data_IF_687268164841
#
_entry.id   IF_687268164841
#
_cell.length_a   1.000
_cell.length_b   1.000
_cell.length_c   1.000
_cell.angle_alpha   90.00
_cell.angle_beta   90.00
_cell.angle_gamma   90.00
#
_symmetry.space_group_name_H-M   'P 1'
#
loop_
_entity.id
_entity.type
_entity.pdbx_description
1 polymer ?
#
# COMPACT_ATOMS: atom_id res chain seq x y z
N UNK A 1 19.87 15.94 -14.93
CA UNK A 1 19.17 15.02 -14.65
C UNK A 1 18.43 14.50 -13.32
N UNK A 2 17.13 15.26 -13.47
CA UNK A 2 15.85 15.62 -12.60
C UNK A 2 15.22 14.36 -12.01
N UNK A 3 15.44 13.61 -10.95
CA UNK A 3 15.44 12.40 -10.35
C UNK A 3 13.59 12.39 -10.84
N UNK A 4 13.52 11.11 -10.93
CA UNK A 4 11.87 10.58 -10.91
C UNK A 4 11.52 10.18 -9.82
N UNK A 5 12.54 9.68 -8.93
CA UNK A 5 12.22 9.47 -7.29
C UNK A 5 11.24 10.43 -6.41
N UNK A 6 12.31 11.51 -6.84
CA UNK A 6 11.91 12.78 -5.76
C UNK A 6 10.75 12.95 -5.98
N UNK A 7 10.16 13.53 -7.15
CA UNK A 7 8.34 13.71 -7.36
C UNK A 7 7.54 12.76 -6.69
N UNK A 8 7.72 11.51 -6.87
CA UNK A 8 6.94 10.23 -6.60
C UNK A 8 7.16 10.19 -5.27
N UNK A 9 8.29 10.50 -4.00
CA UNK A 9 8.62 10.29 -2.74
C UNK A 9 7.88 11.66 -2.30
N UNK A 10 7.82 12.83 -2.85
CA UNK A 10 6.90 13.84 -2.21
C UNK A 10 5.36 13.88 -2.54
N UNK A 11 5.04 13.32 -3.44
CA UNK A 11 4.10 13.00 -4.42
C UNK A 11 3.52 12.34 -2.71
N UNK A 12 4.00 11.02 -2.39
CA UNK A 12 3.34 10.01 -1.65
C UNK A 12 3.39 10.38 -0.43
N UNK A 13 4.36 11.04 0.64
CA UNK A 13 4.35 12.09 1.59
C UNK A 13 3.40 12.85 1.81
N UNK A 14 2.72 13.59 0.64
CA UNK A 14 1.19 14.70 0.91
C UNK A 14 0.10 13.50 1.42
N UNK A 15 -0.30 12.46 1.00
CA UNK A 15 -1.06 11.70 1.34
C UNK A 15 -0.62 10.55 2.55
N UNK A 16 0.09 10.28 3.19
CA UNK A 16 0.78 10.27 4.64
C UNK A 16 0.35 11.59 5.14
N UNK A 17 0.99 12.67 5.14
CA UNK A 17 0.46 13.62 5.80
C UNK A 17 -1.14 14.34 5.65
N UNK A 18 -1.64 14.04 4.47
CA UNK A 18 -3.24 14.57 4.86
C UNK A 18 -3.85 12.97 5.88
N UNK A 19 -3.32 12.08 5.84
CA UNK A 19 -4.11 11.14 6.56
C UNK A 19 -4.19 11.07 8.06
N UNK A 20 -2.10 11.63 8.41
CA UNK A 20 -1.97 11.94 9.71
C UNK A 20 -3.08 13.47 10.25
N UNK A 21 -2.85 14.40 9.45
CA UNK A 21 -3.75 15.55 9.64
C UNK A 21 -5.00 15.11 10.12
N UNK A 22 -5.72 14.40 9.17
CA UNK A 22 -7.12 13.59 9.26
C UNK A 22 -7.17 13.08 10.85
N UNK A 23 -6.71 12.01 11.05
CA UNK A 23 -6.47 11.69 12.14
C UNK A 23 -6.52 11.86 13.97
N UNK A 24 -5.30 12.69 13.60
CA UNK A 24 -5.56 13.93 14.87
C UNK A 24 -6.57 15.16 14.82
N UNK A 25 -6.85 15.63 13.70
CA UNK A 25 -8.07 16.62 13.77
C UNK A 25 -9.64 16.12 14.07
N UNK A 26 -9.72 15.22 13.53
CA UNK A 26 -11.56 14.21 13.38
C UNK A 26 -11.88 12.92 14.28
N UNK A 27 -10.57 12.32 15.01
CA UNK A 27 -10.33 11.65 16.10
C UNK A 27 -10.01 11.54 17.26
N UNK A 28 -10.12 10.97 17.95
CA UNK A 28 -9.39 10.70 19.48
C UNK A 28 -8.18 10.54 19.29
N UNK A 29 -7.62 9.76 18.21
CA UNK A 29 -6.49 9.04 18.03
C UNK A 29 -4.89 9.77 17.79
N UNK A 30 -3.86 9.91 18.15
CA UNK A 30 -2.31 10.46 17.68
C UNK A 30 -1.82 9.59 16.53
N UNK A 31 -1.69 10.04 15.40
CA UNK A 31 -1.23 9.95 14.46
C UNK A 31 0.60 10.92 14.02
N UNK A 32 1.54 10.11 13.96
CA UNK A 32 2.72 10.63 13.39
C UNK A 32 3.68 9.51 12.83
N UNK A 33 4.21 9.75 11.98
CA UNK A 33 5.73 9.26 10.32
C UNK A 33 5.69 7.84 12.28
N UNK A 34 6.14 7.07 11.12
CA UNK A 34 6.87 5.71 11.94
C UNK A 34 8.75 6.57 11.80
N UNK A 35 9.24 6.30 12.99
CA UNK A 35 11.03 5.79 12.75
C UNK A 35 11.56 4.81 12.91
N UNK A 36 11.02 3.44 12.90
CA UNK A 36 11.57 2.53 12.79
C UNK A 36 11.24 1.89 11.27
N UNK A 37 12.91 1.52 11.29
CA UNK A 37 13.14 0.91 10.23
C UNK A 37 12.15 -0.32 9.89
N UNK A 38 11.75 -0.33 8.43
CA UNK A 38 11.04 -1.52 8.32
C UNK A 38 9.11 -1.75 8.90
N UNK A 39 9.04 -0.68 9.61
CA UNK A 39 7.57 -0.68 10.34
C UNK A 39 7.10 0.32 9.55
N UNK A 40 5.71 -0.05 9.50
CA UNK A 40 4.79 0.78 8.53
C UNK A 40 4.90 2.62 8.13
N UNK A 41 4.59 3.51 7.84
CA UNK A 41 5.00 4.80 7.11
C UNK A 41 4.31 5.33 8.78
N UNK A 42 3.04 5.25 9.30
CA UNK A 42 2.25 6.02 10.22
C UNK A 42 2.03 5.09 11.49
N UNK A 43 2.22 5.87 12.62
CA UNK A 43 1.92 4.79 13.81
C UNK A 43 1.02 5.54 14.57
N UNK A 44 -0.06 4.93 15.45
CA UNK A 44 -1.34 5.74 15.68
C UNK A 44 -1.55 5.01 17.01
N UNK A 45 -1.75 6.27 18.38
CA UNK A 45 -1.54 5.91 19.41
C UNK A 45 -3.03 6.33 19.68
N UNK A 46 -4.15 5.16 19.93
CA UNK A 46 -5.07 5.45 21.07
C UNK A 46 -5.45 6.42 22.57
N UNK A 47 -6.19 6.86 23.01
CA UNK A 47 -6.67 7.41 24.33
C UNK A 47 -5.81 6.67 25.17
N UNK A 48 -6.44 5.29 25.18
CA UNK A 48 -5.58 4.01 26.32
C UNK A 48 -3.74 3.99 26.43
N UNK A 49 -2.79 4.46 25.38
CA UNK A 49 -2.36 4.16 24.85
C UNK A 49 -1.56 3.15 23.84
N UNK A 50 -3.06 1.89 23.35
CA UNK A 50 -2.93 1.09 22.27
C UNK A 50 -2.20 1.92 20.91
N UNK A 51 -1.43 0.77 20.36
CA UNK A 51 -0.51 1.31 19.15
C UNK A 51 -1.29 0.75 17.97
N UNK A 52 -1.52 1.34 17.13
CA UNK A 52 -1.51 0.48 15.74
C UNK A 52 -0.67 1.18 14.58
N UNK A 53 -0.51 0.79 13.46
CA UNK A 53 0.63 1.50 12.47
C UNK A 53 -0.29 1.24 10.88
N UNK A 54 -0.05 2.13 10.37
CA UNK A 54 -0.70 2.08 8.56
C UNK A 54 0.45 2.66 8.01
N UNK A 55 0.58 1.58 7.04
CA UNK A 55 1.37 1.30 5.36
C UNK A 55 -0.03 2.31 4.71
N UNK A 56 0.75 3.23 4.04
CA UNK A 56 0.13 4.21 2.68
C UNK A 56 0.57 3.91 1.45
N UNK A 57 -0.33 3.19 0.69
CA UNK A 57 0.10 3.19 -0.98
C UNK A 57 -0.66 4.01 -1.75
N UNK A 58 -0.14 4.83 -2.13
CA UNK A 58 -0.96 5.59 -3.54
C UNK A 58 -0.96 4.75 -4.66
N UNK A 59 -1.76 4.51 -5.22
CA UNK A 59 -2.08 3.76 -6.65
C UNK A 59 -2.70 4.68 -7.99
N UNK A 60 -2.12 5.32 -8.33
CA UNK A 60 -2.86 6.34 -9.50
C UNK A 60 -2.87 5.41 -11.13
N UNK A 61 -1.69 4.83 -11.22
CA UNK A 61 -2.10 4.44 -12.56
C UNK A 61 -2.54 2.53 -12.98
N UNK A 62 -3.94 2.29 -13.70
CA UNK A 62 -4.12 1.37 -14.20
C UNK A 62 -3.04 0.24 -14.48
N UNK A 63 -3.49 -1.23 -14.00
CA UNK A 63 -2.42 -1.99 -14.09
C UNK A 63 -3.15 -2.83 -15.34
N UNK A 64 -2.92 -2.33 -16.39
CA UNK A 64 -3.63 -2.51 -18.06
C UNK A 64 -3.09 -3.93 -18.26
N UNK A 65 -1.51 -4.61 -18.15
CA UNK A 65 -1.33 -5.70 -18.40
C UNK A 65 -1.49 -6.92 -17.59
N UNK A 66 -2.25 -6.55 -16.29
CA UNK A 66 -2.62 -7.63 -15.17
C UNK A 66 -3.10 -9.19 -15.58
N UNK A 67 -3.96 -8.74 -16.63
CA UNK A 67 -4.52 -9.90 -17.50
C UNK A 67 -3.42 -10.65 -18.40
N UNK A 68 -2.46 -9.97 -19.03
CA UNK A 68 -1.39 -10.83 -19.62
C UNK A 68 -0.35 -11.24 -18.81
N UNK A 69 -0.12 -10.71 -17.85
CA UNK A 69 1.24 -10.81 -17.25
C UNK A 69 1.17 -11.81 -16.05
N UNK A 70 0.02 -12.01 -15.30
CA UNK A 70 -0.54 -12.89 -14.27
C UNK A 70 -2.17 -13.38 -14.94
N UNK A 71 -2.42 -13.61 -16.00
CA UNK A 71 -3.72 -14.03 -16.22
C UNK A 71 -4.65 -15.46 -15.68
N UNK A 72 -3.90 -16.33 -14.97
CA UNK A 72 -4.13 -17.10 -13.96
C UNK A 72 -5.08 -16.51 -12.39
N UNK A 73 -4.61 -14.93 -12.43
CA UNK A 73 -5.30 -14.63 -11.19
C UNK A 73 -6.56 -14.33 -11.10
N UNK A 74 -6.95 -13.79 -12.36
CA UNK A 74 -8.24 -13.66 -12.39
C UNK A 74 -8.79 -11.70 -12.24
N UNK A 75 -7.57 -11.73 -12.01
CA UNK A 75 -7.68 -9.69 -11.89
C UNK A 75 -7.53 -9.13 -13.10
N UNK A 76 -8.76 -7.72 -12.65
CA UNK A 76 -8.84 -7.02 -13.49
C UNK A 76 -8.31 -5.77 -13.93
N UNK A 77 -7.56 -5.13 -15.05
CA UNK A 77 -6.71 -3.91 -15.11
C UNK A 77 -7.72 -2.76 -14.11
N UNK A 78 -8.61 -2.35 -13.96
CA UNK A 78 -9.43 -0.80 -12.71
C UNK A 78 -9.23 -1.49 -11.84
N UNK A 79 -9.30 -2.76 -11.30
CA UNK A 79 -9.68 -3.19 -9.66
C UNK A 79 -8.34 -3.60 -9.40
N UNK A 80 -6.84 -3.63 -10.05
CA UNK A 80 -6.39 -4.15 -9.08
C UNK A 80 -5.24 -3.21 -8.07
N UNK A 81 -4.56 -3.47 -7.35
CA UNK A 81 -3.70 -2.68 -6.84
C UNK A 81 -2.59 -4.00 -6.43
N UNK A 82 -1.54 -2.97 -5.88
CA UNK A 82 -0.23 -4.09 -5.41
C UNK A 82 0.50 -3.62 -4.06
N UNK A 83 1.11 -4.53 -3.66
CA UNK A 83 2.22 -3.84 -2.53
C UNK A 83 3.60 -4.99 -2.55
N UNK A 84 4.57 -3.87 -2.62
CA UNK A 84 5.99 -5.37 -2.35
C UNK A 84 5.66 -6.13 -1.55
N UNK A 85 6.09 -7.64 -2.29
CA UNK A 85 6.04 -8.33 -1.92
C UNK A 85 6.78 -8.82 -0.26
N UNK A 86 8.09 -7.79 0.07
CA UNK A 86 8.75 -8.13 0.86
C UNK A 86 8.33 -7.39 1.90
N UNK A 87 7.69 -6.04 2.16
CA UNK A 87 7.15 -5.34 2.75
C UNK A 87 5.97 -6.20 3.21
N UNK A 88 5.01 -6.90 2.50
CA UNK A 88 3.76 -8.16 2.90
C UNK A 88 4.23 -8.57 3.69
N UNK A 89 5.03 -9.57 3.68
CA UNK A 89 5.86 -10.65 4.43
C UNK A 89 6.09 -10.06 5.61
N UNK A 90 7.23 -8.82 5.75
CA UNK A 90 7.35 -8.63 6.73
C UNK A 90 6.37 -8.24 8.22
N UNK A 91 5.26 -7.82 7.04
CA UNK A 91 3.93 -7.02 7.98
C UNK A 91 3.14 -8.27 8.27
N UNK A 92 3.07 -9.06 7.88
CA UNK A 92 2.41 -10.79 8.29
C UNK A 92 3.37 -10.94 9.57
N UNK A 93 4.77 -11.48 9.59
CA UNK A 93 5.61 -11.12 10.71
C UNK A 93 5.78 -10.44 11.51
N UNK A 94 5.95 -9.36 11.83
CA UNK A 94 5.26 -8.31 12.85
C UNK A 94 4.08 -8.14 13.21
N UNK A 95 2.91 -8.30 12.60
CA UNK A 95 2.05 -8.92 13.78
C UNK A 95 1.65 -9.54 13.94
N UNK A 96 2.42 -10.96 14.09
CA UNK A 96 2.21 -12.00 14.99
C UNK A 96 3.47 -12.60 16.04
N UNK A 97 4.57 -11.67 15.67
CA UNK A 97 6.14 -11.59 16.79
C UNK A 97 5.47 -10.34 17.51
N UNK A 98 5.03 -9.35 17.33
CA UNK A 98 5.08 -8.17 18.26
C UNK A 98 3.92 -7.71 18.45
N UNK A 99 2.51 -8.56 18.03
CA UNK A 99 1.59 -8.22 18.17
C UNK A 99 0.69 -7.02 18.20
N UNK A 100 1.43 -7.00 17.19
CA UNK A 100 1.39 -4.92 15.91
C UNK A 100 -0.23 -4.91 15.76
N UNK A 101 -1.50 -4.31 15.34
CA UNK A 101 -2.24 -4.19 14.28
C UNK A 101 -1.70 -3.33 13.05
N UNK A 102 -1.54 -3.77 11.90
CA UNK A 102 -1.08 -3.05 10.89
C UNK A 102 -2.07 -2.99 9.99
N UNK A 103 -2.46 -1.49 9.34
CA UNK A 103 -3.48 -1.35 8.35
C UNK A 103 -2.77 -1.41 6.99
N UNK A 104 -3.26 -1.84 5.82
CA UNK A 104 -2.79 -1.21 4.48
C UNK A 104 -4.00 -0.50 4.02
N UNK A 105 -3.66 0.57 3.76
CA UNK A 105 -4.35 1.97 3.09
C UNK A 105 -3.78 2.23 1.98
N UNK A 106 -5.03 2.11 1.03
CA UNK A 106 -4.90 2.63 -0.19
C UNK A 106 -5.61 3.87 -0.55
N UNK A 107 -4.72 4.89 -1.22
CA UNK A 107 -5.40 5.74 -1.93
C UNK A 107 -5.57 5.42 -3.75
N UNK A 108 -6.41 5.61 -3.97
CA UNK A 108 -6.65 5.11 -5.52
C UNK A 108 -6.76 6.63 -6.61
N UNK A 109 -6.58 6.50 -7.44
CA UNK A 109 -6.36 7.76 -7.98
C UNK A 109 -7.00 7.64 -9.39
N UNK A 110 -7.05 8.69 -10.28
CA UNK A 110 -7.22 7.98 -11.88
C UNK A 110 -7.43 6.88 -12.65
N UNK A 111 -8.66 6.89 -11.74
CA UNK A 111 -9.52 5.28 -12.59
C UNK A 111 -10.51 5.53 -12.74
N UNK A 112 -11.04 6.10 -14.06
CA UNK A 112 -11.66 6.62 -15.06
C UNK A 112 -13.19 5.59 -14.53
N UNK A 113 -12.94 4.28 -15.10
CA UNK A 113 -13.79 3.27 -14.75
C UNK A 113 -14.56 2.66 -13.41
N UNK A 114 -13.21 3.20 -12.54
CA UNK A 114 -14.67 2.87 -11.23
C UNK A 114 -14.79 4.34 -10.13
N UNK A 115 -13.21 5.31 -10.43
CA UNK A 115 -13.49 6.63 -9.43
C UNK A 115 -13.84 7.49 -10.36
N UNK A 116 -14.66 8.32 -10.10
CA UNK A 116 -14.96 9.91 -10.82
C UNK A 116 -13.48 10.46 -10.80
N UNK A 117 -13.71 11.43 -12.31
CA UNK A 117 -12.68 11.80 -12.68
C UNK A 117 -12.56 13.29 -11.68
N UNK A 118 -11.20 13.29 -11.31
CA UNK A 118 -10.70 14.20 -10.30
C UNK A 118 -10.62 14.20 -9.00
N UNK A 119 -11.23 12.81 -8.24
CA UNK A 119 -11.62 12.10 -6.80
C UNK A 119 -10.55 11.17 -6.86
N UNK A 120 -10.89 11.26 -5.61
CA UNK A 120 -9.91 9.86 -5.01
C UNK A 120 -10.36 8.95 -4.11
N UNK A 121 -10.54 7.29 -4.23
CA UNK A 121 -11.01 6.92 -3.15
C UNK A 121 -9.80 5.77 -2.28
N UNK A 122 -10.59 5.41 -0.83
CA UNK A 122 -9.96 4.95 -0.51
C UNK A 122 -10.30 3.76 0.04
N UNK A 123 -8.90 2.25 0.07
CA UNK A 123 -9.75 1.24 0.29
C UNK A 123 -8.45 0.69 1.39
N UNK A 124 -9.10 -0.08 2.45
CA UNK A 124 -8.55 -0.45 3.80
C UNK A 124 -8.85 -2.16 4.00
N UNK A 125 -7.42 -2.85 4.50
CA UNK A 125 -7.83 -4.15 5.59
C UNK A 125 -6.36 -4.20 5.98
N UNK A 126 -6.99 -5.14 7.49
CA UNK A 126 -5.76 -5.61 8.42
C UNK A 126 -4.51 -6.06 7.22
N UNK A 127 -3.60 -6.55 7.62
CA UNK A 127 -2.45 -6.98 7.56
C UNK A 127 -2.57 -8.77 7.13
N UNK A 128 -3.52 -9.17 8.49
CA UNK A 128 -3.47 -10.59 8.93
C UNK A 128 -4.92 -10.54 7.83
N UNK A 129 -5.42 -9.90 7.63
CA UNK A 129 -6.96 -10.29 6.52
C UNK A 129 -6.00 -10.62 4.94
N UNK A 130 -4.94 -9.97 4.63
CA UNK A 130 -4.97 -9.50 3.73
C UNK A 130 -3.90 -11.05 3.16
N UNK A 131 -3.18 -11.43 4.56
CA UNK A 131 -2.37 -12.78 4.98
C UNK A 131 -3.53 -14.30 4.36
N UNK A 132 -4.88 -13.78 4.87
CA UNK A 132 -5.44 -15.21 4.17
C UNK A 132 -5.97 -15.44 2.72
N UNK A 133 -5.83 -13.81 2.31
CA UNK A 133 -5.88 -14.19 0.41
C UNK A 133 -4.66 -14.55 -0.04
N UNK A 134 -3.40 -13.90 0.44
CA UNK A 134 -2.06 -14.41 0.12
C UNK A 134 -2.03 -16.15 0.61
N UNK A 135 -2.36 -16.54 1.62
CA UNK A 135 -2.19 -18.37 1.69
C UNK A 135 -3.18 -18.90 0.67
N UNK A 136 -4.41 -17.89 0.12
CA UNK A 136 -5.61 -18.77 -0.40
C UNK A 136 -5.09 -18.56 -2.24
N UNK A 137 -4.27 -17.30 -2.86
CA UNK A 137 -4.06 -17.15 -3.94
C UNK A 137 -2.65 -17.50 -4.52
N UNK A 138 -1.62 -17.67 -3.30
CA UNK A 138 0.05 -18.42 -3.28
C UNK A 138 0.68 -17.20 -4.56
N UNK A 139 1.30 -18.08 -5.21
CA UNK A 139 1.78 -17.79 -6.67
C UNK A 139 1.12 -17.07 -7.48
N UNK A 140 -0.41 -17.12 -7.57
CA UNK A 140 -0.79 -16.64 -8.64
C UNK A 140 -1.15 -15.49 -8.74
N UNK A 141 -0.67 -14.44 -7.83
CA UNK A 141 -0.67 -13.28 -7.90
C UNK A 141 0.83 -12.24 -7.78
N UNK A 142 1.47 -13.12 -8.14
CA UNK A 142 2.92 -12.60 -7.42
C UNK A 142 3.42 -12.51 -8.78
N UNK A 143 3.70 -10.99 -9.24
CA UNK A 143 4.43 -10.67 -10.47
C UNK A 143 6.01 -10.06 -10.15
N UNK A 144 7.16 -10.51 -11.11
CA UNK A 144 8.47 -9.92 -10.92
C UNK A 144 8.50 -9.32 -11.81
N UNK A 145 9.01 -8.01 -12.13
CA UNK A 145 9.43 -7.40 -13.09
C UNK A 145 11.08 -7.56 -13.33
N UNK A 146 11.35 -7.72 -14.47
CA UNK A 146 12.74 -7.32 -15.21
C UNK A 146 13.25 -6.15 -14.48
N UNK A 147 14.71 -6.36 -13.82
CA UNK A 147 15.30 -5.38 -12.85
C UNK A 147 15.96 -4.00 -14.11
N UNK A 148 15.64 -2.61 -14.00
CA UNK A 148 16.01 -1.40 -15.12
C UNK A 148 17.33 -1.13 -14.43
N UNK A 149 17.66 -0.15 -15.36
CA UNK A 149 19.36 0.48 -14.56
C UNK A 149 18.80 1.58 -13.85
N UNK A 150 17.51 2.07 -13.30
CA UNK A 150 16.96 2.64 -12.10
C UNK A 150 17.04 1.88 -11.33
N UNK A 151 17.00 0.66 -11.30
CA UNK A 151 16.81 -0.08 -9.63
C UNK A 151 18.45 -0.32 -9.08
N UNK A 152 19.58 -0.10 -9.72
CA UNK A 152 20.81 0.42 -9.05
C UNK A 152 21.11 1.63 -8.68
N UNK A 153 21.28 1.84 -7.38
CA UNK A 153 22.02 2.99 -7.12
C UNK A 153 22.96 2.76 -5.84
N UNK A 154 24.12 3.68 -6.77
CA UNK A 154 25.64 3.36 -5.94
C UNK A 154 26.06 1.92 -6.05
N UNK A 155 25.72 0.91 -7.24
CA UNK A 155 26.19 -0.47 -7.24
C UNK A 155 24.72 -1.26 -6.26
N UNK A 156 24.51 -0.76 -5.34
CA UNK A 156 23.31 -2.04 -4.79
C UNK A 156 22.36 -1.87 -5.23
N UNK A 157 21.36 -2.90 -5.95
CA UNK A 157 20.21 -2.91 -6.18
C UNK A 157 19.03 -2.54 -5.12
N UNK A 158 18.44 -1.59 -5.37
CA UNK A 158 17.26 -1.24 -4.20
C UNK A 158 16.44 -1.10 -4.78
N UNK A 159 16.05 -1.57 -6.09
CA UNK A 159 14.50 -1.85 -6.76
C UNK A 159 13.71 -2.78 -6.59
N UNK A 160 12.64 -2.43 -6.18
CA UNK A 160 11.57 -3.70 -5.96
C UNK A 160 11.01 -4.41 -6.92
N UNK A 161 11.39 -5.43 -7.15
CA UNK A 161 11.05 -6.47 -8.21
C UNK A 161 10.07 -7.38 -8.45
N UNK A 162 9.45 -7.37 -7.22
CA UNK A 162 8.46 -8.49 -6.79
C UNK A 162 7.33 -7.77 -6.10
N UNK A 163 6.65 -7.60 -7.05
CA UNK A 163 5.25 -7.25 -5.73
C UNK A 163 4.26 -8.35 -5.90
N UNK A 164 2.81 -8.23 -4.68
CA UNK A 164 1.96 -8.63 -4.91
C UNK A 164 0.78 -8.24 -5.06
N UNK A 165 -0.62 -8.43 -5.82
CA UNK A 165 -1.30 -8.03 -6.82
C UNK A 165 -3.20 -8.46 -5.45
N UNK A 166 -4.06 -7.40 -5.63
CA UNK A 166 -5.02 -7.91 -5.12
C UNK A 166 -6.08 -7.07 -5.62
N UNK A 167 -7.51 -7.71 -5.82
CA UNK A 167 -8.40 -6.67 -6.31
C UNK A 167 -8.86 -5.71 -5.21
N UNK A 168 -9.28 -4.62 -5.50
CA UNK A 168 -10.72 -3.74 -5.08
C UNK A 168 -11.38 -4.16 -3.96
N UNK A 169 -12.17 -5.33 -4.76
CA UNK A 169 -13.71 -6.14 -4.31
C UNK A 169 -13.10 -7.11 -3.17
N UNK A 170 -12.02 -6.93 -2.81
CA UNK A 170 -11.14 -7.66 -1.69
C UNK A 170 -11.03 -7.09 -0.19
N UNK A 171 -11.31 -5.96 -0.47
CA UNK A 171 -11.09 -5.01 0.43
C UNK A 171 -12.05 -4.05 1.04
N UNK A 172 -11.70 -3.32 1.57
CA UNK A 172 -12.92 -2.46 2.89
C UNK A 172 -12.33 -1.00 2.07
N UNK A 173 -13.79 -0.68 1.82
CA UNK A 173 -14.30 1.39 1.07
C UNK A 173 -14.28 1.96 2.36
N UNK A 174 -13.36 2.78 2.26
CA UNK A 174 -13.34 4.06 3.59
C UNK A 174 -14.32 5.03 2.72
N UNK A 175 -15.29 5.20 3.62
CA UNK A 175 -16.15 6.20 3.45
C UNK A 175 -16.28 7.35 3.43
N UNK A 176 -15.04 7.72 4.29
CA UNK A 176 -14.78 8.89 4.73
C UNK A 176 -13.57 10.06 4.01
N UNK A 177 -13.83 11.07 3.63
CA UNK A 177 -13.12 11.99 3.39
C UNK A 177 -11.96 12.43 3.92
N UNK A 178 -10.91 12.19 3.06
CA UNK A 178 -9.47 12.97 3.87
C UNK A 178 -9.65 14.39 3.76
#
# INVERSE_FOLDING_TARGET
MNYVFEKDATFSERFEQKLIDHINTSTPFKANKTVLKGYPDIEVTASNGAKFYIELKVQQRTFMSVERIIPQSGLKPSETVALNLSDLLRYFDLEQTDKLQIFIFWVVLNRPCIIPDGTEQYYYLLADELKTIYNREKDNRRFRRKSGEGDVVNGEHKGVTVNYHFSLHELKLWQNQL
#
